data_IF_484990090884
#
_entry.id   IF_484990090884
#
_cell.length_a   1.000
_cell.length_b   1.000
_cell.length_c   1.000
_cell.angle_alpha   90.00
_cell.angle_beta   90.00
_cell.angle_gamma   90.00
#
_symmetry.space_group_name_H-M   'P 1'
#
loop_
_entity.id
_entity.type
_entity.pdbx_description
1 polymer ?
#
# COMPACT_ATOMS: atom_id res chain seq x y z
N UNK A 1 67.51 21.84 -31.52
CA UNK A 1 66.42 22.77 -31.25
C UNK A 1 65.33 22.27 -30.62
N UNK A 2 64.89 22.33 -29.65
CA UNK A 2 63.29 21.82 -29.07
C UNK A 2 62.30 21.99 -29.83
N UNK A 3 61.63 21.38 -29.64
CA UNK A 3 60.18 22.00 -29.35
C UNK A 3 59.04 20.47 -29.05
N UNK A 4 58.84 20.84 -27.63
CA UNK A 4 58.07 20.31 -27.01
C UNK A 4 56.77 20.91 -26.53
N UNK A 5 55.55 20.75 -27.47
CA UNK A 5 54.32 20.86 -27.18
C UNK A 5 53.26 19.67 -27.60
N UNK A 6 53.09 18.67 -26.57
CA UNK A 6 52.08 19.16 -25.77
C UNK A 6 50.61 19.45 -26.06
N UNK A 7 49.86 18.79 -26.77
CA UNK A 7 48.45 18.86 -26.15
C UNK A 7 47.65 17.76 -26.03
N UNK A 8 47.38 16.75 -24.99
CA UNK A 8 46.62 16.96 -24.00
C UNK A 8 45.05 16.75 -24.47
N UNK A 9 44.71 15.84 -25.22
CA UNK A 9 43.51 15.31 -25.32
C UNK A 9 43.08 13.26 -24.62
N UNK A 10 43.78 13.25 -23.35
CA UNK A 10 43.10 12.08 -22.81
C UNK A 10 41.90 12.98 -21.64
N UNK A 11 41.21 13.58 -22.40
CA UNK A 11 40.46 13.64 -21.19
C UNK A 11 39.69 12.70 -20.08
N UNK A 12 40.10 12.37 -19.06
CA UNK A 12 38.84 12.35 -18.67
C UNK A 12 37.46 11.09 -18.66
N UNK A 13 38.00 10.01 -18.63
CA UNK A 13 37.51 8.55 -18.53
C UNK A 13 37.34 8.58 -16.85
N UNK A 14 36.66 9.36 -16.77
CA UNK A 14 36.69 8.91 -14.84
C UNK A 14 36.37 7.60 -14.85
N UNK A 15 36.98 6.81 -14.28
CA UNK A 15 36.53 5.11 -14.00
C UNK A 15 35.63 5.77 -12.56
N UNK A 16 33.89 6.23 -13.05
CA UNK A 16 33.04 5.43 -12.46
C UNK A 16 32.92 4.48 -12.21
N UNK A 17 33.13 3.96 -10.51
CA UNK A 17 32.80 2.56 -10.09
C UNK A 17 31.70 2.25 -10.63
N UNK A 18 30.41 3.14 -10.73
CA UNK A 18 28.96 3.03 -10.70
C UNK A 18 28.74 3.43 -12.35
N UNK A 19 28.62 2.50 -13.36
CA UNK A 19 27.35 2.91 -14.48
C UNK A 19 26.61 4.67 -13.61
N UNK A 20 26.47 5.56 -14.82
CA UNK A 20 25.33 6.57 -14.47
C UNK A 20 23.89 6.49 -13.76
N UNK A 21 23.44 5.32 -14.60
CA UNK A 21 22.06 4.98 -14.53
C UNK A 21 21.79 3.87 -13.24
N UNK A 22 22.57 2.99 -12.69
CA UNK A 22 22.57 2.48 -11.58
C UNK A 22 22.90 3.68 -10.69
N UNK A 23 23.92 4.56 -10.45
CA UNK A 23 24.01 5.56 -9.51
C UNK A 23 23.00 6.29 -9.30
N UNK A 24 21.88 6.85 -10.30
CA UNK A 24 20.46 7.15 -10.23
C UNK A 24 19.38 6.25 -9.24
N UNK A 25 19.41 4.94 -9.51
CA UNK A 25 18.97 3.88 -8.75
C UNK A 25 19.76 4.05 -7.59
N UNK A 26 20.57 4.06 -6.83
CA UNK A 26 21.36 3.93 -5.51
C UNK A 26 20.74 5.44 -4.74
N UNK A 27 20.80 6.94 -5.86
CA UNK A 27 20.51 7.68 -5.30
C UNK A 27 19.07 7.78 -4.72
N UNK A 28 18.21 7.19 -5.77
CA UNK A 28 16.71 7.72 -5.53
C UNK A 28 16.42 6.75 -4.55
N UNK A 29 16.82 5.62 -4.40
CA UNK A 29 16.53 4.30 -3.39
C UNK A 29 17.03 5.41 -1.61
N UNK A 30 17.95 5.76 -1.64
CA UNK A 30 18.53 6.68 -0.22
C UNK A 30 17.69 7.52 -0.29
N UNK A 31 17.45 8.44 -1.36
CA UNK A 31 16.19 9.60 -1.17
C UNK A 31 15.01 9.56 -0.97
N UNK A 32 14.54 7.74 -0.96
CA UNK A 32 13.04 7.05 -0.41
C UNK A 32 13.21 6.58 0.78
N UNK A 33 14.45 6.08 1.23
CA UNK A 33 15.03 5.64 2.45
C UNK A 33 14.76 7.01 3.59
N UNK A 34 15.96 8.29 2.90
CA UNK A 34 15.50 9.50 4.10
C UNK A 34 14.12 10.09 3.94
N UNK A 35 13.42 10.24 3.17
CA UNK A 35 12.51 10.58 2.82
C UNK A 35 10.90 9.52 4.08
N UNK A 36 11.27 8.01 4.28
CA UNK A 36 10.23 7.49 4.71
C UNK A 36 10.58 7.34 6.28
N UNK A 37 11.85 7.59 6.40
CA UNK A 37 12.36 7.25 7.89
C UNK A 37 12.69 8.51 8.90
N UNK A 38 13.27 10.03 8.11
CA UNK A 38 14.01 11.52 8.02
C UNK A 38 12.15 11.84 9.17
N UNK A 39 12.21 11.66 10.44
CA UNK A 39 11.08 12.53 11.37
C UNK A 39 10.46 14.27 10.57
N UNK A 40 11.53 14.92 10.13
CA UNK A 40 11.29 16.41 9.42
C UNK A 40 10.83 15.81 7.99
N UNK A 41 11.07 15.09 7.22
CA UNK A 41 10.62 14.91 5.94
C UNK A 41 9.40 13.79 6.16
N UNK A 42 9.18 13.06 7.42
CA UNK A 42 7.88 12.07 7.44
C UNK A 42 6.31 12.81 7.17
N UNK A 43 6.55 14.39 7.87
CA UNK A 43 5.28 14.97 7.66
C UNK A 43 5.24 15.83 6.91
N UNK A 44 5.99 15.68 5.53
CA UNK A 44 6.00 16.53 3.95
C UNK A 44 5.18 15.69 3.33
N UNK A 45 4.46 16.09 2.19
CA UNK A 45 3.77 15.56 1.50
C UNK A 45 4.44 15.03 0.38
N UNK A 46 5.88 15.70 0.39
CA UNK A 46 6.69 15.58 -0.65
C UNK A 46 6.74 13.71 -0.57
N UNK A 47 6.71 13.33 0.33
CA UNK A 47 6.99 11.72 0.50
C UNK A 47 6.55 10.68 -0.44
N UNK A 48 4.76 11.45 -1.11
CA UNK A 48 4.10 10.48 -1.35
C UNK A 48 4.42 10.46 -2.69
N UNK A 49 4.69 11.67 -4.12
CA UNK A 49 5.34 11.90 -4.88
C UNK A 49 6.51 10.91 -4.74
N UNK A 50 7.67 11.08 -4.40
CA UNK A 50 8.76 10.36 -3.85
C UNK A 50 8.29 8.85 -4.61
N UNK A 51 7.90 8.51 -3.08
CA UNK A 51 7.33 6.81 -3.36
C UNK A 51 6.93 6.20 -4.12
N UNK A 52 5.82 6.60 -4.76
CA UNK A 52 5.07 6.59 -5.73
C UNK A 52 5.98 6.04 -7.21
N UNK A 53 7.10 7.43 -7.48
CA UNK A 53 8.21 7.08 -8.63
C UNK A 53 9.27 6.13 -7.90
N UNK A 54 9.35 5.96 -6.62
CA UNK A 54 10.05 4.94 -6.52
C UNK A 54 9.71 3.34 -7.34
N UNK A 55 8.43 3.05 -6.18
CA UNK A 55 7.71 1.81 -6.29
C UNK A 55 7.17 1.40 -7.90
N UNK A 56 7.14 2.40 -8.57
CA UNK A 56 6.48 2.41 -10.24
C UNK A 56 7.74 1.67 -10.95
N UNK A 57 8.75 2.48 -10.79
CA UNK A 57 9.79 2.50 -11.44
C UNK A 57 11.40 2.01 -10.93
N UNK A 58 11.65 2.40 -9.76
CA UNK A 58 13.26 2.43 -9.60
C UNK A 58 13.75 0.54 -9.27
N UNK A 59 12.90 -0.24 -8.14
CA UNK A 59 13.07 -1.05 -8.18
C UNK A 59 12.76 -2.26 -9.48
N UNK A 60 11.89 -2.28 -10.49
CA UNK A 60 11.55 -2.55 -11.59
C UNK A 60 12.90 -2.71 -12.36
N UNK A 61 13.71 -1.38 -12.60
CA UNK A 61 14.51 -0.85 -13.46
C UNK A 61 16.06 -1.43 -13.00
N UNK A 62 16.09 -1.51 -11.43
CA UNK A 62 17.30 -2.53 -11.02
C UNK A 62 17.14 -3.67 -11.03
N UNK A 63 16.00 -4.33 -11.46
CA UNK A 63 15.46 -5.82 -11.83
C UNK A 63 16.35 -6.16 -13.06
N UNK A 64 15.67 -5.25 -14.27
CA UNK A 64 15.75 -5.34 -15.70
C UNK A 64 17.45 -5.42 -15.67
N UNK A 65 18.07 -4.22 -15.05
CA UNK A 65 19.32 -3.87 -15.09
C UNK A 65 20.07 -5.24 -14.74
N UNK A 66 19.84 -5.81 -13.85
CA UNK A 66 20.47 -6.80 -13.49
C UNK A 66 20.00 -7.81 -14.27
N UNK A 67 18.94 -8.57 -14.72
CA UNK A 67 18.75 -9.48 -15.74
C UNK A 67 19.30 -9.34 -16.84
N UNK A 68 19.20 -8.21 -17.68
CA UNK A 68 20.19 -7.73 -18.70
C UNK A 68 20.90 -6.79 -18.98
N UNK A 69 22.10 -7.22 -18.27
CA UNK A 69 23.17 -5.91 -18.80
C UNK A 69 23.79 -5.78 -19.79
N UNK A 70 23.66 -6.21 -20.87
CA UNK A 70 24.13 -5.83 -22.43
C UNK A 70 23.01 -5.07 -23.34
N UNK A 71 23.76 -4.08 -24.02
CA UNK A 71 22.79 -3.38 -25.12
C UNK A 71 22.73 -4.02 -26.64
N UNK A 72 21.11 -3.80 -27.04
CA UNK A 72 20.86 -3.93 -28.04
C UNK A 72 21.59 -4.04 -29.21
N UNK A 73 22.44 -4.79 -30.11
CA UNK A 73 23.28 -4.45 -31.13
C UNK A 73 21.96 -4.73 -32.33
N UNK A 74 21.01 -3.48 -32.76
CA UNK A 74 20.85 -3.93 -34.19
C UNK A 74 21.14 -2.76 -34.83
N UNK A 75 21.73 -3.16 -36.22
CA UNK A 75 21.92 -1.87 -37.24
C UNK A 75 24.02 -1.99 -37.30
N UNK A 76 24.86 -3.41 -37.10
CA UNK A 76 25.33 -3.03 -38.33
C UNK A 76 25.62 -4.52 -39.18
N UNK A 77 24.38 -5.12 -39.44
CA UNK A 77 23.90 -6.22 -40.64
C UNK A 77 22.98 -5.97 -41.63
N UNK A 78 23.40 -4.57 -41.97
CA UNK A 78 21.80 -4.22 -42.94
C UNK A 78 22.95 -3.55 -44.04
N UNK A 79 24.24 -3.65 -44.10
CA UNK A 79 24.63 -3.51 -45.44
C UNK A 79 25.61 -4.29 -45.81
N UNK A 80 25.03 -4.81 -46.77
CA UNK A 80 25.60 -6.38 -47.84
C UNK A 80 24.49 -7.23 -47.91
N UNK A 81 23.25 -7.20 -48.87
CA UNK A 81 21.69 -8.33 -48.89
C UNK A 81 21.33 -7.62 -49.37
N UNK A 82 21.19 -7.82 -50.83
CA UNK A 82 20.11 -7.66 -51.59
C UNK A 82 19.11 -8.88 -51.53
N UNK A 83 17.78 -8.92 -51.05
CA UNK A 83 16.58 -9.43 -52.10
C UNK A 83 15.47 -8.76 -50.98
N UNK A 84 14.38 -9.32 -52.78
CA UNK A 84 12.90 -9.00 -53.12
C UNK A 84 11.95 -9.02 -51.47
N UNK A 85 10.48 -8.40 -51.84
CA UNK A 85 9.34 -9.05 -51.34
C UNK A 85 8.83 -9.26 -50.12
N UNK A 86 8.37 -8.69 -49.24
CA UNK A 86 6.38 -8.95 -49.11
C UNK A 86 6.25 -7.86 -48.77
N UNK A 87 5.16 -7.62 -49.27
CA UNK A 87 3.93 -6.39 -48.94
C UNK A 87 2.94 -6.95 -47.73
N UNK A 88 3.16 -7.31 -46.70
CA UNK A 88 1.48 -7.85 -45.78
C UNK A 88 1.87 -6.70 -44.41
N UNK A 89 1.07 -6.25 -44.28
CA UNK A 89 0.22 -5.21 -43.23
C UNK A 89 0.18 -6.12 -42.13
N UNK A 90 1.04 -6.62 -41.32
CA UNK A 90 0.94 -7.28 -39.99
C UNK A 90 1.52 -5.80 -39.46
N UNK A 91 0.85 -5.52 -38.39
CA UNK A 91 0.18 -5.20 -37.08
C UNK A 91 0.81 -6.26 -35.93
N UNK A 92 2.51 -6.77 -36.19
CA UNK A 92 3.00 -8.04 -35.56
C UNK A 92 3.62 -7.28 -33.85
N UNK A 93 2.63 -7.54 -33.14
CA UNK A 93 2.86 -7.59 -31.49
C UNK A 93 4.75 -7.92 -31.68
N UNK A 94 5.50 -6.79 -31.65
CA UNK A 94 6.70 -7.40 -31.60
C UNK A 94 7.52 -7.37 -29.86
N UNK A 95 6.73 -8.30 -29.33
CA UNK A 95 6.84 -8.10 -27.54
C UNK A 95 7.92 -9.24 -27.38
N UNK A 96 8.57 -10.01 -28.56
CA UNK A 96 9.21 -11.23 -28.00
C UNK A 96 10.34 -11.50 -29.66
N UNK A 97 10.89 -10.33 -29.54
CA UNK A 97 11.83 -10.50 -30.82
C UNK A 97 13.52 -10.80 -30.59
N UNK A 98 14.07 -12.21 -30.66
CA UNK A 98 15.49 -12.39 -30.03
C UNK A 98 16.26 -11.58 -30.67
N UNK A 99 16.67 -10.52 -30.23
CA UNK A 99 17.83 -10.30 -30.07
C UNK A 99 18.72 -9.71 -28.68
N UNK A 100 19.35 -10.58 -28.68
CA UNK A 100 19.95 -10.65 -26.72
C UNK A 100 20.32 -9.18 -26.38
N UNK A 101 19.90 -8.04 -26.27
CA UNK A 101 19.69 -7.04 -25.23
C UNK A 101 18.32 -6.42 -26.26
N UNK A 102 18.08 -5.39 -25.03
CA UNK A 102 16.51 -4.88 -24.72
C UNK A 102 17.05 -3.05 -25.57
N UNK A 103 16.46 -2.81 -26.10
CA UNK A 103 16.62 -0.93 -26.73
C UNK A 103 15.87 -0.47 -24.83
N UNK A 104 16.47 0.54 -25.28
CA UNK A 104 16.08 1.88 -24.08
C UNK A 104 14.99 1.70 -23.72
N UNK A 105 13.95 2.28 -24.95
CA UNK A 105 12.80 1.89 -24.42
C UNK A 105 11.41 0.65 -24.06
N UNK A 106 12.08 -0.42 -24.27
CA UNK A 106 11.48 -1.33 -23.87
C UNK A 106 12.06 -1.98 -22.87
N UNK A 107 13.27 -1.47 -21.99
CA UNK A 107 13.90 -1.38 -20.52
C UNK A 107 13.13 -0.58 -19.32
N UNK A 108 11.99 0.48 -20.15
CA UNK A 108 11.63 1.75 -19.72
C UNK A 108 10.18 0.82 -18.87
N UNK A 109 9.86 0.45 -20.19
CA UNK A 109 8.21 -0.53 -20.45
C UNK A 109 8.30 -1.35 -19.15
N UNK A 110 9.56 -2.55 -19.52
CA UNK A 110 9.34 -3.69 -18.73
C UNK A 110 10.16 -3.01 -17.34
N UNK A 111 10.69 -2.21 -16.95
CA UNK A 111 11.17 -1.64 -15.68
C UNK A 111 9.29 -1.33 -14.61
N UNK A 112 8.47 -0.74 -15.31
CA UNK A 112 7.61 -0.50 -15.15
C UNK A 112 6.78 -1.75 -14.64
N UNK A 113 6.35 -2.48 -15.63
CA UNK A 113 5.76 -4.20 -15.17
C UNK A 113 6.97 -4.54 -14.05
N UNK A 114 7.77 -4.93 -14.32
CA UNK A 114 9.01 -5.53 -13.24
C UNK A 114 8.82 -4.73 -11.84
N UNK A 115 8.46 -3.78 -11.73
CA UNK A 115 8.57 -2.84 -10.12
C UNK A 115 6.81 -3.52 -9.75
N UNK A 116 6.16 -3.73 -10.54
CA UNK A 116 4.18 -3.56 -9.89
C UNK A 116 4.88 -5.47 -9.36
N UNK A 117 5.77 -6.63 -10.39
CA UNK A 117 5.41 -7.47 -9.63
C UNK A 117 6.21 -7.47 -9.03
N UNK A 118 7.45 -7.04 -8.64
CA UNK A 118 8.60 -7.36 -7.29
C UNK A 118 7.66 -7.23 -6.15
N UNK A 119 6.90 -5.75 -6.16
CA UNK A 119 6.61 -4.89 -4.90
C UNK A 119 5.19 -5.80 -4.71
N UNK A 120 4.28 -5.78 -5.19
CA UNK A 120 3.42 -6.81 -5.17
C UNK A 120 4.11 -8.13 -4.36
N UNK A 121 4.80 -8.49 -5.01
CA UNK A 121 5.40 -9.81 -4.15
C UNK A 121 6.04 -9.58 -3.03
N UNK A 122 6.89 -8.72 -2.87
CA UNK A 122 7.31 -7.96 -1.66
C UNK A 122 6.10 -7.96 -0.25
N UNK A 123 5.47 -7.07 -0.85
CA UNK A 123 3.94 -6.94 -0.13
C UNK A 123 3.16 -8.46 0.90
N UNK A 124 3.07 -9.10 -0.48
CA UNK A 124 2.76 -11.02 -0.16
C UNK A 124 3.57 -11.27 0.69
N UNK A 125 4.95 -11.15 0.37
CA UNK A 125 6.09 -12.00 1.67
C UNK A 125 5.83 -11.26 2.77
N UNK A 126 5.75 -10.36 3.34
CA UNK A 126 5.49 -10.02 4.44
C UNK A 126 4.36 -10.17 5.23
N UNK A 127 3.54 -10.37 4.47
CA UNK A 127 2.26 -11.03 5.18
C UNK A 127 2.12 -12.03 6.00
N UNK A 128 3.55 -12.66 5.56
CA UNK A 128 3.88 -14.34 6.27
C UNK A 128 4.64 -14.10 6.82
N UNK A 129 5.19 -12.45 7.21
CA UNK A 129 6.39 -12.28 8.91
C UNK A 129 5.60 -11.93 9.59
N UNK A 130 6.34 -12.03 11.01
CA UNK A 130 5.41 -11.48 12.22
C UNK A 130 5.72 -10.14 12.35
N UNK A 131 5.61 -9.44 11.05
CA UNK A 131 6.17 -7.78 11.38
C UNK A 131 4.68 -7.31 10.74
N UNK A 132 4.32 -6.00 11.60
CA UNK A 132 3.03 -5.56 11.08
C UNK A 132 3.01 -5.13 9.82
N UNK A 133 1.71 -4.76 8.82
CA UNK A 133 1.73 -4.60 8.02
C UNK A 133 1.62 -3.05 7.93
N UNK A 134 2.38 -2.46 7.83
CA UNK A 134 3.05 -0.97 7.62
C UNK A 134 3.90 -0.25 6.96
N UNK A 135 4.05 0.14 6.17
CA UNK A 135 4.58 1.76 5.57
C UNK A 135 5.85 0.83 5.45
N UNK A 136 6.66 1.24 6.76
CA UNK A 136 8.30 1.43 6.75
C UNK A 136 8.70 -0.18 6.61
N UNK A 137 8.20 -1.19 7.00
CA UNK A 137 8.79 -2.89 6.52
C UNK A 137 8.61 -2.77 5.43
N UNK A 138 7.65 -2.77 4.42
CA UNK A 138 7.51 -2.45 3.19
C UNK A 138 8.50 -2.10 2.55
N UNK A 139 8.90 -0.63 2.93
CA UNK A 139 9.74 0.61 1.49
C UNK A 139 11.11 -0.50 2.51
N UNK A 140 11.53 -1.12 3.54
CA UNK A 140 12.71 -1.34 3.86
C UNK A 140 13.25 -2.14 2.94
N UNK A 141 12.07 -3.52 3.20
CA UNK A 141 12.48 -4.44 2.35
C UNK A 141 12.82 -4.25 0.87
N UNK A 142 12.00 -3.52 0.26
CA UNK A 142 11.90 -3.08 -1.23
C UNK A 142 13.12 -2.53 -1.74
N UNK A 143 13.82 -1.52 -0.77
CA UNK A 143 14.92 -0.66 -0.72
C UNK A 143 16.14 -1.54 -0.57
N UNK A 144 16.27 -2.81 0.28
CA UNK A 144 17.14 -3.63 0.34
C UNK A 144 17.31 -4.65 -1.04
N UNK A 145 16.23 -4.97 -1.19
CA UNK A 145 15.93 -5.51 -2.70
C UNK A 145 16.77 -5.00 -4.08
N UNK A 146 16.19 -3.62 -4.02
CA UNK A 146 16.57 -2.43 -5.24
C UNK A 146 18.15 -2.81 -5.02
N UNK A 147 18.54 -2.30 -3.64
CA UNK A 147 19.74 -1.59 -3.90
C UNK A 147 20.74 -3.38 -3.63
N UNK A 148 20.59 -4.67 -3.68
CA UNK A 148 21.07 -5.65 -4.12
C UNK A 148 21.11 -6.13 -5.33
N UNK A 149 20.00 -5.76 -5.58
CA UNK A 149 19.76 -5.88 -7.56
C UNK A 149 20.75 -4.78 -8.32
N UNK A 150 20.72 -3.42 -7.92
CA UNK A 150 21.77 -2.54 -8.35
C UNK A 150 23.19 -2.91 -8.31
N UNK A 151 23.46 -3.35 -7.03
CA UNK A 151 24.59 -4.26 -6.91
C UNK A 151 24.89 -5.35 -7.88
N UNK A 152 24.54 -6.08 -7.91
CA UNK A 152 24.19 -7.52 -8.94
C UNK A 152 24.07 -7.16 -10.24
N UNK A 153 23.75 -5.90 -10.59
CA UNK A 153 23.32 -5.12 -12.19
C UNK A 153 25.05 -4.55 -12.48
N UNK A 154 25.55 -3.98 -11.36
CA UNK A 154 26.77 -3.19 -11.28
C UNK A 154 27.72 -4.51 -11.40
N UNK A 155 27.57 -5.65 -10.69
CA UNK A 155 28.41 -6.96 -10.66
C UNK A 155 28.52 -7.60 -12.48
N UNK A 156 27.64 -7.90 -12.59
CA UNK A 156 27.38 -8.33 -14.11
C UNK A 156 27.97 -7.26 -15.46
N UNK A 157 27.46 -6.06 -14.93
CA UNK A 157 28.28 -5.08 -16.34
C UNK A 157 29.58 -4.63 -16.22
N UNK A 158 30.76 -4.76 -15.24
CA UNK A 158 31.37 -5.27 -14.96
C UNK A 158 32.60 -6.44 -15.81
N UNK A 159 31.77 -7.60 -15.78
CA UNK A 159 32.00 -8.70 -16.41
C UNK A 159 31.72 -8.28 -18.14
N UNK A 160 31.70 -7.14 -18.25
CA UNK A 160 31.32 -7.68 -20.24
C UNK A 160 32.49 -6.60 -20.60
N UNK A 161 32.69 -6.62 -21.71
CA UNK A 161 33.21 -5.15 -22.64
C UNK A 161 32.34 -4.07 -22.51
N UNK A 162 33.40 -3.21 -22.61
CA UNK A 162 32.47 -1.60 -22.30
C UNK A 162 31.63 -1.22 -23.93
N UNK A 163 32.14 -2.50 -24.92
CA UNK A 163 31.55 -2.63 -26.02
C UNK A 163 30.46 -3.13 -26.54
N UNK A 164 29.94 -3.78 -25.16
CA UNK A 164 28.80 -4.51 -24.91
C UNK A 164 27.83 -4.25 -23.96
N UNK A 165 28.30 -3.93 -22.70
CA UNK A 165 27.93 -2.87 -21.82
C UNK A 165 26.50 -2.21 -21.90
N UNK A 166 25.89 -2.19 -21.56
CA UNK A 166 24.26 -0.98 -21.39
C UNK A 166 25.24 0.27 -20.40
N UNK A 167 25.15 1.22 -21.71
CA UNK A 167 25.62 2.96 -20.60
C UNK A 167 24.17 3.03 -21.35
N UNK A 168 23.55 4.91 -20.79
CA UNK A 168 22.38 5.08 -21.03
C UNK A 168 23.00 6.61 -22.06
N UNK A 169 23.11 6.78 -22.72
CA UNK A 169 23.39 7.90 -24.02
C UNK A 169 22.90 9.26 -23.13
N UNK A 170 23.51 9.59 -21.83
CA UNK A 170 22.88 10.62 -21.20
C UNK A 170 23.18 11.75 -21.78
N UNK A 171 24.28 12.31 -22.66
CA UNK A 171 24.51 13.34 -23.22
C UNK A 171 23.35 13.52 -24.73
N UNK A 172 23.02 12.75 -25.25
CA UNK A 172 21.41 12.40 -26.09
C UNK A 172 20.10 12.91 -25.35
N UNK A 173 20.12 12.23 -24.34
CA UNK A 173 19.06 12.68 -22.98
C UNK A 173 19.13 14.18 -22.66
N UNK A 174 19.91 14.53 -22.54
CA UNK A 174 20.41 15.75 -21.96
C UNK A 174 20.12 17.11 -23.60
N UNK A 175 20.50 16.83 -24.52
CA UNK A 175 20.32 17.58 -25.24
C UNK A 175 18.34 17.77 -25.66
N UNK A 176 18.14 16.62 -26.04
CA UNK A 176 16.58 16.46 -26.16
C UNK A 176 15.91 16.78 -25.17
N UNK A 177 16.06 16.85 -23.59
CA UNK A 177 15.13 17.90 -22.60
C UNK A 177 15.55 19.04 -22.52
N UNK A 178 17.10 19.49 -22.53
CA UNK A 178 16.85 20.92 -22.88
C UNK A 178 16.80 21.75 -24.27
N UNK A 179 16.94 20.50 -25.33
CA UNK A 179 15.87 21.42 -26.42
C UNK A 179 14.90 21.40 -26.03
N UNK A 180 13.83 20.20 -25.50
CA UNK A 180 12.16 20.64 -25.13
C UNK A 180 12.11 21.67 -24.47
N UNK A 181 13.03 21.91 -23.01
CA UNK A 181 12.78 23.04 -22.02
C UNK A 181 13.19 24.08 -22.69
N UNK A 182 14.23 24.35 -23.81
CA UNK A 182 14.62 26.22 -23.59
C UNK A 182 14.85 26.23 -25.33
N UNK A 183 14.76 25.42 -26.32
CA UNK A 183 14.49 25.56 -27.84
C UNK A 183 13.08 24.95 -28.24
N UNK A 184 12.11 25.08 -27.71
CA UNK A 184 10.48 24.72 -28.63
C UNK A 184 10.68 24.78 -29.71
N UNK A 185 10.66 23.68 -30.75
CA UNK A 185 10.33 23.82 -32.06
C UNK A 185 9.25 24.20 -32.83
N UNK A 186 8.27 24.32 -31.90
CA UNK A 186 6.74 24.61 -32.16
C UNK A 186 6.23 25.49 -30.82
N UNK A 187 5.25 26.43 -30.79
CA UNK A 187 4.16 26.84 -30.04
C UNK A 187 3.47 25.61 -29.17
N UNK A 188 2.95 24.61 -30.00
CA UNK A 188 2.42 23.27 -30.18
C UNK A 188 2.97 22.55 -28.71
N UNK A 189 4.52 22.51 -28.89
CA UNK A 189 4.98 21.38 -28.15
C UNK A 189 5.41 22.01 -26.94
N UNK A 190 5.48 23.40 -26.55
CA UNK A 190 5.40 24.13 -24.92
C UNK A 190 4.11 23.61 -24.43
N UNK A 191 3.15 23.96 -25.46
CA UNK A 191 1.70 23.83 -24.56
C UNK A 191 1.58 22.25 -24.35
N UNK A 192 1.98 20.71 -25.05
CA UNK A 192 2.31 19.95 -25.08
C UNK A 192 2.94 19.55 -23.79
N UNK A 193 3.67 19.81 -23.82
CA UNK A 193 4.59 19.75 -22.56
C UNK A 193 4.26 20.06 -21.49
N UNK A 194 3.94 21.44 -21.18
CA UNK A 194 3.46 22.85 -20.54
C UNK A 194 1.91 21.48 -19.53
N UNK A 195 0.93 20.96 -20.67
CA UNK A 195 -0.26 20.13 -20.53
C UNK A 195 0.48 18.63 -19.78
N UNK A 196 1.43 18.27 -20.39
CA UNK A 196 1.82 16.92 -19.71
C UNK A 196 2.47 16.92 -18.48
N UNK A 197 3.48 17.71 -17.82
CA UNK A 197 3.87 18.60 -16.59
C UNK A 197 2.80 18.65 -15.64
N UNK A 198 1.67 19.13 -16.11
CA UNK A 198 0.38 19.53 -14.99
C UNK A 198 -0.42 18.50 -15.03
N UNK A 199 -0.55 17.43 -16.20
CA UNK A 199 -1.16 16.13 -15.49
C UNK A 199 -0.47 15.51 -14.95
N UNK A 200 0.39 15.29 -15.11
CA UNK A 200 1.68 14.53 -14.05
C UNK A 200 1.26 15.01 -12.81
N UNK A 201 1.95 16.22 -12.46
CA UNK A 201 1.31 16.78 -11.64
C UNK A 201 0.22 17.00 -10.67
N UNK A 202 -0.86 16.50 -11.40
CA UNK A 202 -2.33 16.42 -10.92
C UNK A 202 -2.35 15.18 -10.71
N UNK A 203 -1.78 13.79 -11.45
CA UNK A 203 -1.83 12.79 -11.08
C UNK A 203 -1.17 12.47 -9.72
N UNK A 204 0.04 12.84 -9.37
CA UNK A 204 0.87 12.59 -8.51
C UNK A 204 0.24 12.97 -7.01
N UNK A 205 -0.35 14.36 -7.41
CA UNK A 205 -1.32 14.82 -6.37
C UNK A 205 -2.25 14.41 -5.70
N UNK A 206 -3.19 13.76 -6.92
CA UNK A 206 -4.61 12.76 -6.56
C UNK A 206 -4.08 11.42 -5.66
N UNK A 207 -2.89 10.88 -6.26
CA UNK A 207 -2.72 9.68 -5.20
C UNK A 207 -1.83 10.02 -3.82
N UNK A 208 -1.24 11.51 -3.59
CA UNK A 208 -0.79 12.47 -2.58
C UNK A 208 -1.98 12.21 -2.20
N UNK A 209 -3.43 12.81 -2.26
CA UNK A 209 -4.55 12.59 -1.63
C UNK A 209 -4.90 11.79 -0.94
N UNK A 210 -4.63 10.90 -1.96
CA UNK A 210 -5.26 9.41 -1.26
C UNK A 210 -4.66 8.71 -0.36
N UNK A 211 -3.19 9.51 -0.60
CA UNK A 211 -2.15 8.77 0.89
C UNK A 211 -2.02 9.39 2.11
N UNK A 212 -2.89 10.68 1.72
CA UNK A 212 -3.28 11.56 3.11
C UNK A 212 -4.36 11.56 3.88
N UNK A 213 -5.54 11.55 2.58
CA UNK A 213 -7.10 11.07 2.58
C UNK A 213 -7.22 10.03 2.86
N UNK A 214 -8.33 9.57 3.36
CA UNK A 214 -9.07 9.02 4.54
C UNK A 214 -9.29 7.47 4.08
N UNK A 215 -8.66 6.82 2.76
CA UNK A 215 -9.15 5.65 2.26
C UNK A 215 -7.74 4.15 2.29
N UNK A 216 -6.51 5.34 2.07
CA UNK A 216 -5.52 4.28 1.68
C UNK A 216 -4.52 4.40 2.53
N UNK A 217 -4.30 4.54 3.33
CA UNK A 217 -3.42 4.73 4.50
C UNK A 217 -3.50 4.81 6.49
N UNK A 218 -3.77 3.68 6.84
CA UNK A 218 -4.47 3.42 8.38
C UNK A 218 -5.29 4.06 8.50
N UNK A 219 -6.39 3.49 9.52
CA UNK A 219 -7.46 4.03 10.09
C UNK A 219 -6.58 5.35 11.05
N UNK A 220 -7.49 6.30 10.99
CA UNK A 220 -6.74 7.42 11.85
C UNK A 220 -6.27 8.58 11.45
N UNK A 221 -7.09 9.71 11.34
CA UNK A 221 -6.39 10.99 11.23
C UNK A 221 -7.09 12.14 10.52
N UNK A 222 -7.94 11.98 10.17
CA UNK A 222 -8.81 12.90 9.25
C UNK A 222 -10.49 13.06 9.78
N UNK A 223 -10.96 12.50 10.22
CA UNK A 223 -12.00 12.69 11.02
C UNK A 223 -11.80 12.11 12.25
N UNK A 224 -12.27 12.47 13.37
CA UNK A 224 -12.39 11.82 15.07
C UNK A 224 -13.70 10.80 14.47
N UNK A 225 -13.04 9.68 15.02
CA UNK A 225 -14.25 8.18 15.27
C UNK A 225 -13.63 7.92 16.34
N UNK A 226 -14.64 7.26 17.08
CA UNK A 226 -14.50 5.76 18.38
C UNK A 226 -14.64 4.78 17.19
N UNK A 227 -14.28 4.05 18.02
CA UNK A 227 -13.88 2.17 18.05
C UNK A 227 -15.13 1.57 18.79
N UNK A 228 -16.01 0.52 19.18
CA UNK A 228 -16.48 -0.25 20.06
C UNK A 228 -16.05 -1.63 19.26
N UNK A 229 -15.60 -2.73 20.41
CA UNK A 229 -15.16 -3.61 19.61
C UNK A 229 -15.41 -4.77 21.31
N UNK A 230 -15.65 -6.26 20.86
CA UNK A 230 -15.54 -6.79 21.66
C UNK A 230 -14.10 -8.46 21.52
N UNK A 231 -13.87 -8.42 23.37
CA UNK A 231 -12.53 -9.30 23.38
C UNK A 231 -13.28 -10.18 24.71
N UNK A 232 -12.70 -11.67 24.17
CA UNK A 232 -13.32 -13.01 25.11
C UNK A 232 -11.85 -13.18 25.34
N UNK A 233 -11.14 -13.29 26.37
CA UNK A 233 -10.13 -14.21 26.81
C UNK A 233 -8.59 -13.59 26.70
N UNK A 234 -8.83 -12.18 25.84
CA UNK A 234 -7.68 -11.58 25.48
C UNK A 234 -8.04 -11.95 23.61
N UNK A 235 -8.70 -12.69 22.77
CA UNK A 235 -8.94 -12.94 21.95
C UNK A 235 -10.46 -11.57 21.25
N UNK A 236 -10.12 -10.78 20.53
CA UNK A 236 -10.79 -9.73 18.98
C UNK A 236 -12.06 -10.68 18.87
N UNK A 237 -13.23 -10.13 18.84
CA UNK A 237 -14.16 -11.54 18.46
C UNK A 237 -14.64 -9.79 17.23
N UNK A 238 -13.55 -9.87 16.15
CA UNK A 238 -14.23 -9.05 15.49
C UNK A 238 -15.43 -9.29 14.53
N UNK A 239 -16.35 -8.20 14.30
CA UNK A 239 -17.04 -8.03 13.10
C UNK A 239 -18.42 -7.50 13.39
N UNK A 240 -18.56 -6.70 14.34
CA UNK A 240 -19.82 -5.73 14.99
C UNK A 240 -20.95 -6.79 15.13
N UNK A 241 -20.56 -8.10 15.00
CA UNK A 241 -21.89 -9.18 15.54
C UNK A 241 -20.95 -10.38 15.94
N UNK A 242 -20.71 -10.85 17.25
CA UNK A 242 -20.35 -11.88 17.41
C UNK A 242 -21.25 -13.28 18.24
N UNK A 243 -21.39 -14.26 17.98
CA UNK A 243 -22.34 -15.22 18.41
C UNK A 243 -20.83 -16.59 19.67
N UNK A 244 -21.60 -16.16 20.66
CA UNK A 244 -20.67 -16.95 21.55
C UNK A 244 -21.69 -18.01 22.49
N UNK A 245 -21.11 -19.10 22.73
CA UNK A 245 -22.14 -20.14 23.82
C UNK A 245 -22.51 -19.47 25.04
N UNK A 246 -24.03 -20.04 25.73
CA UNK A 246 -24.14 -18.79 26.77
C UNK A 246 -23.38 -19.13 28.05
N UNK A 247 -22.86 -20.34 28.09
CA UNK A 247 -21.91 -20.75 29.17
C UNK A 247 -20.47 -20.15 29.08
N UNK A 248 -20.28 -19.71 28.05
CA UNK A 248 -19.21 -19.10 27.41
C UNK A 248 -19.09 -17.63 27.87
N UNK A 249 -20.50 -16.73 27.93
CA UNK A 249 -20.57 -15.63 27.30
C UNK A 249 -20.57 -14.98 28.53
N UNK A 250 -20.13 -15.39 30.20
CA UNK A 250 -20.39 -14.77 31.78
C UNK A 250 -19.05 -13.77 31.76
N UNK A 251 -17.97 -13.85 31.23
CA UNK A 251 -17.12 -12.73 30.98
C UNK A 251 -16.86 -11.87 29.38
N UNK A 252 -17.36 -10.82 29.16
CA UNK A 252 -17.60 -10.02 28.08
C UNK A 252 -15.88 -8.64 28.19
N UNK A 253 -15.52 -8.35 27.61
CA UNK A 253 -14.56 -7.29 27.91
C UNK A 253 -14.97 -6.36 26.69
N UNK A 254 -15.82 -5.21 26.30
CA UNK A 254 -15.89 -4.42 25.80
C UNK A 254 -14.86 -3.40 25.48
N UNK A 255 -14.26 -2.77 24.75
CA UNK A 255 -13.64 -2.06 24.45
C UNK A 255 -13.60 -0.74 23.53
N UNK A 256 -13.24 0.25 24.04
CA UNK A 256 -13.71 1.66 23.41
C UNK A 256 -12.51 2.36 23.22
N UNK A 257 -12.81 2.91 21.74
CA UNK A 257 -11.24 3.30 21.22
C UNK A 257 -11.67 4.70 21.15
N UNK A 258 -11.10 5.92 21.32
CA UNK A 258 -11.04 7.24 21.27
C UNK A 258 -10.02 8.25 20.25
N UNK A 259 -10.03 8.23 18.93
CA UNK A 259 -9.43 8.63 17.99
C UNK A 259 -10.08 9.94 17.56
N UNK A 260 -10.85 10.86 18.32
CA UNK A 260 -11.45 12.35 17.79
C UNK A 260 -10.53 13.29 18.17
N UNK A 261 -9.39 12.94 18.38
CA UNK A 261 -8.57 14.37 18.53
C UNK A 261 -8.12 15.44 20.11
N UNK A 262 -9.32 15.12 20.72
CA UNK A 262 -9.71 15.22 22.11
C UNK A 262 -10.08 14.06 23.24
N UNK A 263 -9.63 14.29 24.33
CA UNK A 263 -10.77 13.65 25.62
C UNK A 263 -11.86 13.70 25.70
N UNK A 264 -12.55 12.31 25.15
CA UNK A 264 -14.21 12.04 25.19
C UNK A 264 -14.33 11.57 26.08
N UNK A 265 -15.63 12.13 26.83
CA UNK A 265 -16.73 11.06 27.71
C UNK A 265 -17.56 10.41 26.93
N UNK A 266 -17.39 9.12 27.06
CA UNK A 266 -18.30 8.09 26.54
C UNK A 266 -19.06 7.83 27.37
N UNK A 267 -20.65 7.19 26.69
CA UNK A 267 -21.41 6.34 27.59
C UNK A 267 -22.13 5.23 26.69
N UNK A 268 -21.45 3.99 27.38
CA UNK A 268 -22.10 2.53 27.35
C UNK A 268 -22.60 2.10 27.44
N UNK A 269 -24.21 1.67 26.65
CA UNK A 269 -25.14 1.18 27.30
C UNK A 269 -25.03 -0.59 26.76
N UNK A 270 -25.10 -1.22 27.70
CA UNK A 270 -25.46 -2.85 27.20
C UNK A 270 -26.71 -3.13 27.69
N UNK A 271 -27.76 -3.75 26.46
CA UNK A 271 -29.11 -3.75 26.44
C UNK A 271 -28.99 -5.19 26.02
N UNK A 272 -29.52 -6.14 26.84
CA UNK A 272 -30.65 -7.76 26.41
C UNK A 272 -31.61 -7.28 25.52
N UNK A 273 -31.78 -8.01 24.12
CA UNK A 273 -33.02 -7.61 23.54
C UNK A 273 -33.39 -9.47 23.36
N UNK A 274 -34.82 -9.72 23.05
CA UNK A 274 -35.03 -11.24 23.25
C UNK A 274 -35.74 -10.90 21.53
N UNK A 275 -35.15 -11.64 20.50
CA UNK A 275 -36.18 -11.60 19.49
C UNK A 275 -37.31 -12.46 19.72
N UNK A 276 -38.40 -12.35 18.67
CA UNK A 276 -39.48 -13.02 18.39
C UNK A 276 -39.81 -13.08 16.97
N UNK A 277 -39.63 -14.46 16.20
CA UNK A 277 -39.68 -15.02 15.03
C UNK A 277 -40.76 -15.53 14.82
N UNK A 278 -42.05 -14.79 14.30
CA UNK A 278 -43.34 -14.80 13.85
C UNK A 278 -43.08 -15.66 12.55
N UNK A 279 -42.02 -15.95 11.63
CA UNK A 279 -42.14 -16.64 10.64
C UNK A 279 -41.84 -15.98 9.42
N UNK A 280 -42.16 -14.43 9.61
CA UNK A 280 -42.44 -13.78 8.25
C UNK A 280 -41.09 -12.66 8.57
N UNK A 281 -40.65 -12.57 9.86
CA UNK A 281 -39.90 -11.48 10.48
C UNK A 281 -39.36 -11.43 11.62
N UNK A 282 -37.97 -11.20 12.18
CA UNK A 282 -37.73 -11.37 13.18
C UNK A 282 -37.84 -9.80 13.68
N UNK A 283 -38.49 -10.10 14.81
CA UNK A 283 -38.72 -8.81 15.88
C UNK A 283 -38.48 -8.47 17.34
N UNK A 284 -37.88 -7.27 17.71
CA UNK A 284 -37.66 -7.44 18.73
C UNK A 284 -38.36 -7.07 20.14
N UNK A 285 -38.99 -8.59 20.44
CA UNK A 285 -39.93 -8.33 21.55
C UNK A 285 -39.79 -7.75 22.77
N UNK A 286 -39.05 -8.10 23.59
CA UNK A 286 -38.27 -7.02 24.99
C UNK A 286 -37.22 -6.66 24.99
N UNK A 287 -37.00 -5.86 25.63
CA UNK A 287 -35.58 -5.28 25.85
C UNK A 287 -35.46 -4.68 27.35
N UNK A 288 -34.39 -5.27 27.64
CA UNK A 288 -33.87 -4.86 28.78
C UNK A 288 -32.56 -4.79 28.81
N UNK A 289 -32.13 -3.16 29.92
CA UNK A 289 -31.04 -2.21 29.48
C UNK A 289 -30.44 -3.39 31.25
N UNK A 290 -29.10 -3.73 30.37
CA UNK A 290 -28.04 -4.50 31.43
C UNK A 290 -27.13 -3.53 32.56
N UNK A 291 -26.88 -2.38 31.82
CA UNK A 291 -25.65 -1.56 32.13
C UNK A 291 -25.67 -0.45 31.34
N UNK A 292 -25.09 0.38 32.16
CA UNK A 292 -25.13 1.60 31.74
C UNK A 292 -24.00 2.82 32.54
N UNK A 293 -22.24 2.50 31.67
CA UNK A 293 -21.44 3.25 31.69
C UNK A 293 -20.52 4.11 31.47
N UNK A 294 -20.69 5.61 32.43
CA UNK A 294 -19.52 6.55 31.72
C UNK A 294 -18.42 6.07 31.56
N UNK A 295 -17.60 6.71 30.37
CA UNK A 295 -15.81 6.17 30.46
C UNK A 295 -15.28 7.51 29.45
N UNK A 296 -14.23 8.46 30.69
CA UNK A 296 -13.51 9.00 29.79
C UNK A 296 -12.03 8.33 29.20
N UNK A 297 -12.10 8.50 27.94
CA UNK A 297 -10.92 8.14 27.25
C UNK A 297 -10.28 9.30 26.49
N UNK A 298 -8.97 9.56 26.98
CA UNK A 298 -7.97 10.03 26.18
C UNK A 298 -7.75 10.02 24.82
N UNK A 299 -7.23 11.00 23.73
CA UNK A 299 -7.31 10.86 22.71
C UNK A 299 -5.65 9.94 22.15
N UNK A 300 -6.57 8.76 21.09
CA UNK A 300 -5.67 7.42 20.95
C UNK A 300 -5.40 6.42 22.05
N UNK A 301 -6.58 6.57 23.27
CA UNK A 301 -6.46 5.58 23.97
C UNK A 301 -7.66 4.76 24.04
N UNK A 302 -7.45 3.27 24.56
CA UNK A 302 -8.08 2.52 24.48
C UNK A 302 -8.72 1.90 25.92
N UNK A 303 -10.17 1.96 26.48
CA UNK A 303 -10.56 1.69 27.54
C UNK A 303 -11.13 0.28 27.44
N UNK A 304 -11.17 -0.57 28.48
CA UNK A 304 -11.47 -2.27 28.26
C UNK A 304 -12.11 -1.99 29.60
N UNK A 305 -14.07 -2.21 29.08
CA UNK A 305 -15.12 -2.42 30.39
C UNK A 305 -15.10 -3.65 30.01
N UNK A 306 -14.93 -4.66 31.68
CA UNK A 306 -15.25 -5.89 32.32
C UNK A 306 -17.04 -5.53 32.32
N UNK A 307 -17.62 -6.62 31.40
CA UNK A 307 -18.81 -7.03 31.76
C UNK A 307 -18.92 -8.16 32.32
N UNK A 308 -19.14 -8.21 33.59
CA UNK A 308 -20.23 -9.70 33.86
C UNK A 308 -21.63 -10.14 33.50
N UNK A 309 -22.05 -10.93 32.61
CA UNK A 309 -23.24 -11.04 32.43
C UNK A 309 -24.02 -12.23 33.37
N UNK A 310 -24.47 -11.71 34.16
CA UNK A 310 -25.27 -12.80 35.13
C UNK A 310 -25.94 -13.69 34.39
N UNK A 311 -25.56 -15.06 34.69
CA UNK A 311 -25.80 -15.79 34.03
C UNK A 311 -27.70 -16.65 33.82
N UNK A 312 -28.58 -15.63 34.85
CA UNK A 312 -29.77 -15.57 34.82
C UNK A 312 -30.56 -14.90 33.46
N UNK A 313 -29.94 -13.76 33.59
CA UNK A 313 -30.04 -13.20 32.17
C UNK A 313 -29.73 -13.51 31.23
N UNK A 314 -28.53 -14.43 31.02
CA UNK A 314 -28.15 -15.05 29.93
C UNK A 314 -28.67 -16.69 29.74
N UNK A 315 -29.64 -16.87 30.57
CA UNK A 315 -29.98 -18.41 30.43
C UNK A 315 -31.50 -18.36 30.14
N UNK A 316 -32.31 -17.33 30.50
CA UNK A 316 -33.91 -17.10 30.29
C UNK A 316 -34.06 -16.62 28.80
N UNK A 317 -32.78 -16.23 28.41
CA UNK A 317 -32.57 -15.78 26.91
C UNK A 317 -31.96 -16.26 26.05
N UNK A 318 -31.94 -17.68 26.59
CA UNK A 318 -31.09 -18.65 25.84
C UNK A 318 -31.85 -19.13 24.19
N UNK A 319 -33.19 -18.95 24.36
CA UNK A 319 -33.77 -19.33 22.80
C UNK A 319 -34.00 -17.77 22.16
N UNK A 320 -33.54 -17.52 21.57
CA UNK A 320 -33.14 -16.12 20.35
C UNK A 320 -32.87 -14.85 21.35
N UNK A 321 -32.15 -14.83 22.01
CA UNK A 321 -31.66 -13.21 22.38
C UNK A 321 -30.14 -13.06 22.02
N UNK A 322 -30.09 -11.37 22.15
CA UNK A 322 -28.53 -10.99 21.34
C UNK A 322 -28.33 -10.12 22.81
N UNK A 323 -27.53 -9.68 23.38
CA UNK A 323 -26.81 -8.76 24.22
C UNK A 323 -26.57 -7.51 23.21
N UNK A 324 -26.60 -6.78 23.04
CA UNK A 324 -26.29 -5.75 22.06
C UNK A 324 -25.14 -4.23 22.73
N UNK A 325 -24.44 -3.69 22.53
CA UNK A 325 -23.82 -2.55 23.70
C UNK A 325 -23.39 -0.99 22.50
N UNK A 326 -23.97 -0.37 22.86
CA UNK A 326 -24.65 0.79 22.24
C UNK A 326 -23.40 2.09 23.01
N UNK A 327 -22.69 2.88 22.13
CA UNK A 327 -21.77 3.99 22.50
C UNK A 327 -22.01 5.02 22.21
N UNK A 328 -22.09 6.57 22.89
CA UNK A 328 -22.36 7.65 22.87
C UNK A 328 -21.30 8.66 23.52
N UNK A 329 -20.97 9.57 22.10
CA UNK A 329 -20.01 10.39 22.47
C UNK A 329 -20.65 12.04 23.74
N UNK A 330 -22.17 11.40 24.47
CA UNK A 330 -22.97 12.41 24.48
C UNK A 330 -24.10 12.19 25.74
N UNK A 331 -25.03 13.01 25.67
CA UNK A 331 -26.34 13.01 26.25
C UNK A 331 -27.08 11.25 25.45
N UNK A 332 -26.93 10.42 26.51
CA UNK A 332 -27.98 8.88 25.81
C UNK A 332 -29.19 9.02 25.52
N UNK A 333 -30.18 9.23 24.58
CA UNK A 333 -31.48 9.09 24.46
C UNK A 333 -32.25 8.45 25.25
N UNK A 334 -33.55 8.68 25.24
CA UNK A 334 -34.39 7.79 26.24
C UNK A 334 -34.99 6.35 25.85
N UNK A 335 -34.37 6.52 24.45
CA UNK A 335 -34.77 5.17 23.73
C UNK A 335 -33.47 4.58 23.12
N UNK A 336 -32.57 3.96 23.81
CA UNK A 336 -30.78 3.76 22.99
C UNK A 336 -30.87 2.53 21.74
N UNK A 337 -30.79 2.84 20.76
CA UNK A 337 -31.11 2.09 19.84
C UNK A 337 -30.07 1.79 19.12
N UNK A 338 -29.59 1.06 18.16
CA UNK A 338 -28.41 0.77 17.10
C UNK A 338 -28.01 1.86 16.14
N UNK A 339 -29.67 2.68 15.77
CA UNK A 339 -29.75 3.65 15.24
C UNK A 339 -29.49 4.62 15.13
N UNK A 340 -29.44 5.57 16.94
CA UNK A 340 -29.23 6.47 17.51
C UNK A 340 -27.58 6.48 17.96
N UNK A 341 -26.80 5.35 17.97
CA UNK A 341 -25.89 5.02 18.85
C UNK A 341 -24.85 5.96 17.88
N UNK A 342 -23.16 6.09 18.00
CA UNK A 342 -22.23 6.19 17.01
C UNK A 342 -21.34 4.90 16.69
N UNK A 343 -21.53 3.85 17.56
CA UNK A 343 -21.35 2.47 17.26
C UNK A 343 -22.03 1.46 17.58
N UNK A 344 -21.73 0.25 17.92
CA UNK A 344 -22.58 -0.87 18.42
C UNK A 344 -21.73 -2.14 17.61
N UNK A 345 -21.92 -2.94 18.87
CA UNK A 345 -21.78 -4.50 18.64
C UNK A 345 -22.90 -5.21 19.14
N UNK A 346 -22.76 -6.00 18.85
CA UNK A 346 -23.29 -6.67 19.05
C UNK A 346 -23.10 -8.51 19.48
N UNK A 347 -23.71 -9.23 20.44
CA UNK A 347 -23.24 -10.62 20.76
C UNK A 347 -24.70 -11.16 20.84
N UNK A 348 -24.73 -12.65 19.91
CA UNK A 348 -26.11 -13.33 19.56
C UNK A 348 -25.20 -14.68 21.18
N UNK A 349 -26.43 -14.83 21.72
CA UNK A 349 -26.33 -16.11 22.35
C UNK A 349 -26.52 -17.49 21.22
N UNK A 350 -26.10 -18.52 21.43
CA UNK A 350 -26.35 -19.43 20.59
C UNK A 350 -26.56 -20.64 21.77
N UNK A 351 -27.89 -21.87 21.82
CA UNK A 351 -27.96 -23.03 22.42
C UNK A 351 -27.38 -24.42 21.45
N UNK A 352 -26.67 -24.66 21.82
CA UNK A 352 -25.71 -26.00 20.84
C UNK A 352 -26.71 -27.12 21.37
N UNK A 353 -27.84 -27.10 21.45
CA UNK A 353 -28.55 -28.36 21.99
C UNK A 353 -29.40 -29.07 20.76
N UNK A 354 -29.17 -28.60 19.48
CA UNK A 354 -30.45 -28.62 17.94
C UNK A 354 -29.47 -28.96 17.34
N UNK A 355 -28.56 -30.02 17.14
CA UNK A 355 -27.36 -30.93 16.02
C UNK A 355 -26.93 -31.59 15.97
N UNK A 356 -27.73 -33.20 16.71
CA UNK A 356 -26.97 -34.38 16.92
C UNK A 356 -28.17 -35.35 16.69
N UNK A 357 -28.92 -35.52 15.22
CA UNK A 357 -29.88 -36.18 14.74
C UNK A 357 -30.10 -36.08 13.23
N UNK A 358 -29.95 -37.25 12.65
CA UNK A 358 -30.30 -37.03 11.40
C UNK A 358 -29.14 -37.10 10.37
N UNK A 359 -28.66 -37.64 10.25
CA UNK A 359 -27.96 -38.14 8.90
C UNK A 359 -28.17 -39.55 8.90
N UNK A 360 -29.26 -40.01 8.15
CA UNK A 360 -29.88 -41.72 7.16
C UNK A 360 -28.49 -42.67 7.13
N UNK A 361 -29.56 -43.82 7.76
CA UNK A 361 -28.80 -44.90 7.15
C UNK A 361 -29.35 -45.87 5.79
#
# INVERSE_FOLDING_TARGET
MSDTTANRNRSAWTKRWLPPDLAAVVVATLLVIVAAFAPVIRETPLRVPLGIVFVLFVPGYALIAALFPERNRVAVAGADGDDADDATGGRGTRILGAGTGLDSVDRLSLSVLASVILVSTVGVAIHYTPWPIQAGPVVAVVAVATMLLAWIAARRRRALAPSVAFAVPVERWRSTVRGAVRDPDSRADVVLTGLLVLAVGIALASVGFAAVGPGFGGADEAEGHSALFLEQDGDLLTNGSAALEADNATNVTVGVENNEGKAVDYTVVAIAQQLEDDGESVSVANETELDRRGVEVDDGETRRLEYELESAAVTDAADDARVVWLLYSGEVPDDPSPETAEAYVTLSLSNESAGADESDG
#
